data_IF_460672993939
#
_entry.id   IF_460672993939
#
_cell.length_a   1.000
_cell.length_b   1.000
_cell.length_c   1.000
_cell.angle_alpha   90.00
_cell.angle_beta   90.00
_cell.angle_gamma   90.00
#
_symmetry.space_group_name_H-M   'P 1'
#
loop_
_entity.id
_entity.type
_entity.pdbx_description
1 polymer ?
#
# COMPACT_ATOMS: atom_id res chain seq x y z
N UNK A 1 5.79 4.42 -29.82
CA UNK A 1 6.47 3.20 -30.92
C UNK A 1 7.25 2.68 -29.87
N UNK A 2 8.22 3.48 -29.87
CA UNK A 2 9.76 3.11 -29.10
C UNK A 2 9.27 2.50 -27.83
N UNK A 3 8.70 3.68 -27.14
CA UNK A 3 8.47 2.90 -25.74
C UNK A 3 7.94 1.80 -25.37
N UNK A 4 6.72 1.13 -26.24
CA UNK A 4 5.76 -0.40 -25.95
C UNK A 4 6.67 -1.23 -26.29
N UNK A 5 7.59 -0.89 -26.75
CA UNK A 5 8.62 -2.64 -27.63
C UNK A 5 9.90 -2.74 -26.17
N UNK A 6 10.52 -1.69 -25.90
CA UNK A 6 11.19 -1.56 -24.85
C UNK A 6 10.36 -2.38 -23.26
N UNK A 7 9.13 -1.29 -22.75
CA UNK A 7 8.29 -2.39 -22.00
C UNK A 7 8.13 -3.82 -22.52
N UNK A 8 7.70 -3.88 -22.92
CA UNK A 8 7.58 -5.95 -23.78
C UNK A 8 8.98 -6.51 -23.70
N UNK A 9 9.93 -5.93 -24.12
CA UNK A 9 11.07 -6.54 -23.84
C UNK A 9 11.31 -6.42 -21.99
N UNK A 10 11.77 -5.33 -21.47
CA UNK A 10 11.58 -5.79 -19.93
C UNK A 10 10.73 -6.82 -19.32
N UNK A 11 9.17 -6.54 -19.54
CA UNK A 11 8.73 -7.77 -19.37
C UNK A 11 9.19 -8.92 -19.53
N UNK A 12 9.37 -9.25 -20.80
CA UNK A 12 9.99 -10.54 -20.75
C UNK A 12 11.28 -10.92 -20.48
N UNK A 13 12.13 -10.23 -19.58
CA UNK A 13 13.43 -10.67 -19.24
C UNK A 13 13.60 -10.36 -17.90
N UNK A 14 12.41 -11.04 -16.83
CA UNK A 14 12.99 -10.90 -15.87
C UNK A 14 13.39 -9.44 -15.03
N UNK A 15 13.19 -8.58 -15.51
CA UNK A 15 13.26 -7.13 -15.22
C UNK A 15 12.75 -6.35 -13.63
N UNK A 16 12.00 -7.15 -13.37
CA UNK A 16 10.92 -6.54 -12.42
C UNK A 16 12.19 -7.05 -10.81
N UNK A 17 12.45 -8.02 -10.49
CA UNK A 17 13.93 -8.41 -9.52
C UNK A 17 15.02 -7.22 -10.01
N UNK A 18 15.40 -6.63 -11.46
CA UNK A 18 16.64 -5.76 -11.81
C UNK A 18 16.13 -4.71 -11.44
N UNK A 19 14.44 -4.17 -11.91
CA UNK A 19 14.24 -3.06 -11.14
C UNK A 19 14.18 -2.76 -9.78
N UNK A 20 13.71 -3.36 -8.65
CA UNK A 20 13.72 -3.46 -7.55
C UNK A 20 15.18 -3.26 -6.77
N UNK A 21 16.04 -4.21 -7.32
CA UNK A 21 17.46 -4.15 -6.79
C UNK A 21 17.83 -2.38 -7.81
N UNK A 22 17.40 -2.13 -8.88
CA UNK A 22 17.66 -0.52 -8.65
C UNK A 22 17.14 0.32 -8.17
N UNK A 23 16.25 0.41 -7.41
CA UNK A 23 15.54 1.26 -6.31
C UNK A 23 16.00 1.19 -5.59
N UNK A 24 16.53 -0.11 -5.13
CA UNK A 24 17.18 0.00 -3.73
C UNK A 24 18.63 0.59 -3.66
N UNK A 25 19.30 0.98 -4.55
CA UNK A 25 20.66 1.10 -4.95
C UNK A 25 20.71 2.58 -5.30
N UNK A 26 19.51 3.16 -5.85
CA UNK A 26 20.17 4.12 -6.49
C UNK A 26 19.46 5.50 -5.41
N UNK A 27 20.21 6.55 -5.96
CA UNK A 27 19.51 8.14 -4.83
C UNK A 27 19.64 9.32 -5.81
N UNK A 28 19.75 8.97 -6.82
CA UNK A 28 19.63 10.07 -8.12
C UNK A 28 17.82 9.89 -8.17
N UNK A 29 17.43 11.01 -7.60
CA UNK A 29 15.73 11.21 -7.96
C UNK A 29 14.98 10.92 -9.55
N UNK A 30 15.71 11.53 -10.92
CA UNK A 30 15.69 11.45 -11.84
C UNK A 30 15.57 10.03 -12.26
N UNK A 31 16.67 8.67 -11.65
CA UNK A 31 16.61 7.86 -12.30
C UNK A 31 15.72 6.68 -10.88
N UNK A 32 15.24 7.27 -9.90
CA UNK A 32 14.42 6.88 -9.14
C UNK A 32 12.59 7.08 -10.04
N UNK A 33 12.65 8.35 -10.46
CA UNK A 33 11.35 8.36 -10.95
C UNK A 33 11.00 7.20 -11.90
N UNK A 34 12.27 7.25 -12.81
CA UNK A 34 12.41 6.53 -14.15
C UNK A 34 11.99 4.72 -13.74
N UNK A 35 12.57 4.68 -12.86
CA UNK A 35 12.61 3.26 -11.93
C UNK A 35 11.46 3.23 -11.93
N UNK A 36 10.98 3.75 -10.67
CA UNK A 36 9.44 3.74 -10.12
C UNK A 36 8.58 3.46 -11.50
N UNK A 37 8.43 4.64 -12.16
CA UNK A 37 7.24 4.54 -13.53
C UNK A 37 7.66 3.30 -14.35
N UNK A 38 8.95 2.42 -14.38
CA UNK A 38 8.77 1.27 -15.18
C UNK A 38 8.30 0.44 -14.17
N UNK A 39 8.58 0.44 -13.36
CA UNK A 39 7.88 -0.55 -12.23
C UNK A 39 5.96 -0.42 -12.17
N UNK A 40 5.89 0.90 -12.47
CA UNK A 40 4.54 0.97 -12.49
C UNK A 40 3.77 0.60 -13.62
N UNK A 41 4.47 0.82 -14.81
CA UNK A 41 3.44 -0.16 -15.76
C UNK A 41 3.78 -1.44 -16.07
N UNK A 42 4.78 -2.11 -15.38
CA UNK A 42 4.95 -3.55 -15.14
C UNK A 42 3.86 -3.86 -14.34
N UNK A 43 3.52 -3.39 -13.33
CA UNK A 43 2.71 -3.61 -12.08
C UNK A 43 0.96 -3.48 -12.68
N UNK A 44 1.15 -2.40 -13.06
CA UNK A 44 -0.36 -2.16 -13.52
C UNK A 44 -1.75 -2.99 -14.56
N UNK A 45 -1.08 -3.88 -14.86
CA UNK A 45 -1.97 -5.15 -15.80
C UNK A 45 -1.54 -6.29 -15.31
N UNK A 46 -0.79 -6.61 -13.90
CA UNK A 46 -0.38 -7.87 -13.52
C UNK A 46 -0.57 -8.38 -12.12
N UNK A 47 -1.43 -8.56 -11.24
CA UNK A 47 -1.35 -9.27 -10.24
C UNK A 47 0.02 -9.81 -9.30
N UNK A 48 0.12 -11.19 -10.73
CA UNK A 48 1.52 -12.12 -10.38
C UNK A 48 2.78 -11.12 -10.28
N UNK A 49 2.67 -9.98 -10.91
CA UNK A 49 3.62 -9.14 -10.68
C UNK A 49 3.49 -8.19 -9.44
N UNK A 50 2.42 -7.38 -9.22
CA UNK A 50 2.58 -7.07 -7.68
C UNK A 50 2.78 -8.01 -7.10
N UNK A 51 2.09 -9.72 -6.97
CA UNK A 51 2.37 -10.06 -6.11
C UNK A 51 3.82 -10.46 -5.45
N UNK A 52 5.20 -10.46 -6.20
CA UNK A 52 6.51 -10.71 -6.52
C UNK A 52 7.44 -9.44 -6.14
N UNK A 53 6.10 -8.18 -5.78
CA UNK A 53 6.60 -7.02 -4.77
C UNK A 53 6.81 -7.21 -3.42
N UNK A 54 6.39 -8.11 -3.42
CA UNK A 54 6.13 -8.59 -1.53
C UNK A 54 7.17 -8.56 -0.41
N UNK A 55 8.35 -9.55 -1.51
CA UNK A 55 9.38 -9.87 -0.73
C UNK A 55 10.20 -8.92 -1.31
N UNK A 56 9.93 -7.73 -1.30
CA UNK A 56 10.87 -6.64 -1.58
C UNK A 56 10.82 -5.16 -0.69
N UNK A 57 10.13 -5.20 0.21
CA UNK A 57 9.61 -3.69 1.16
C UNK A 57 9.30 -2.60 -0.02
N UNK A 58 9.03 -2.70 -1.32
CA UNK A 58 9.21 -1.20 -2.50
C UNK A 58 8.04 -0.32 -1.87
N UNK A 59 6.84 -1.16 -1.29
CA UNK A 59 5.43 -0.50 -0.43
C UNK A 59 6.06 0.81 0.48
N UNK A 60 7.11 0.06 1.63
CA UNK A 60 8.22 0.74 2.28
C UNK A 60 8.39 1.91 1.90
N UNK A 61 9.80 1.06 0.95
CA UNK A 61 10.30 2.33 0.69
C UNK A 61 9.71 3.35 -0.32
N UNK A 62 8.99 3.69 -1.15
CA UNK A 62 8.27 4.61 -1.76
C UNK A 62 7.15 5.33 -0.55
N UNK A 63 6.79 4.60 0.60
CA UNK A 63 6.11 5.69 1.47
C UNK A 63 7.35 6.50 2.36
N UNK A 64 8.30 6.20 2.09
CA UNK A 64 9.58 7.06 3.12
C UNK A 64 9.79 7.87 1.84
N UNK A 65 9.96 7.54 0.72
CA UNK A 65 10.36 8.46 -0.69
C UNK A 65 9.32 9.77 -0.97
N UNK A 66 8.03 9.39 -0.44
CA UNK A 66 6.79 10.25 -0.15
C UNK A 66 6.74 10.94 0.71
N UNK A 67 6.97 10.72 2.08
CA UNK A 67 6.91 11.19 3.09
C UNK A 67 8.12 12.41 3.51
N UNK A 68 9.23 12.03 2.71
CA UNK A 68 10.44 13.01 3.27
C UNK A 68 10.16 14.17 2.54
N UNK A 69 10.98 15.35 3.75
CA UNK A 69 10.87 16.65 3.16
C UNK A 69 12.01 17.32 1.96
N UNK A 70 13.13 16.07 1.97
CA UNK A 70 13.81 16.43 1.02
C UNK A 70 13.44 16.08 -0.54
N UNK A 71 12.36 15.35 -0.59
CA UNK A 71 11.51 14.69 -1.99
C UNK A 71 11.46 15.75 -3.17
N UNK A 72 11.59 15.95 -4.19
CA UNK A 72 10.73 16.87 -5.36
C UNK A 72 9.47 16.40 -5.27
N UNK A 73 8.63 17.26 -5.64
CA UNK A 73 7.37 17.26 -5.90
C UNK A 73 7.07 16.06 -6.87
N UNK A 74 7.76 16.31 -8.00
CA UNK A 74 7.88 15.14 -9.09
C UNK A 74 7.95 13.91 -8.69
N UNK A 75 8.80 13.62 -8.13
CA UNK A 75 9.04 12.30 -7.29
C UNK A 75 7.99 11.94 -6.18
N UNK A 76 7.51 12.60 -5.90
CA UNK A 76 6.36 12.24 -4.71
C UNK A 76 5.36 12.33 -5.53
N UNK A 77 4.81 13.30 -6.74
CA UNK A 77 3.68 12.58 -7.71
C UNK A 77 3.56 10.85 -8.29
N UNK A 78 4.96 10.72 -8.34
CA UNK A 78 5.74 9.49 -9.16
C UNK A 78 4.80 8.35 -7.67
N UNK A 79 5.38 8.51 -6.55
CA UNK A 79 5.69 7.45 -5.53
C UNK A 79 4.15 7.36 -5.25
N UNK A 80 3.16 8.73 -5.36
CA UNK A 80 1.48 8.70 -5.24
C UNK A 80 0.77 7.69 -6.21
N UNK A 81 1.05 8.06 -7.62
CA UNK A 81 0.46 7.40 -8.56
C UNK A 81 1.18 6.27 -8.70
N UNK A 82 1.94 5.27 -8.36
CA UNK A 82 2.63 3.96 -8.18
C UNK A 82 1.68 3.03 -7.03
N UNK A 83 1.79 3.87 -5.80
CA UNK A 83 1.32 3.13 -4.78
C UNK A 83 -0.20 3.12 -4.97
N UNK A 84 -0.83 3.98 -5.56
CA UNK A 84 -2.67 4.37 -6.04
C UNK A 84 -2.50 3.05 -6.49
N UNK A 85 -2.09 3.09 -7.69
CA UNK A 85 -2.28 2.35 -8.65
C UNK A 85 -1.86 1.03 -8.58
N UNK A 86 -1.26 -0.05 -7.28
CA UNK A 86 -0.33 -0.80 -7.14
C UNK A 86 -1.34 -1.44 -5.45
N UNK A 87 -2.12 -0.75 -4.95
CA UNK A 87 -2.57 -1.14 -3.60
C UNK A 87 -3.58 -1.82 -3.91
N UNK A 88 -4.51 -1.34 -4.94
CA UNK A 88 -5.84 -2.38 -5.17
C UNK A 88 -5.71 -3.16 -5.98
N UNK A 89 -4.55 -4.01 -6.44
CA UNK A 89 -4.12 -5.28 -6.66
C UNK A 89 -3.15 -6.35 -6.03
N UNK A 90 -2.83 -5.35 -4.87
CA UNK A 90 -2.29 -6.06 -3.61
C UNK A 90 -2.76 -6.75 -2.58
N UNK A 91 -2.89 -8.45 -2.96
CA UNK A 91 -3.59 -9.53 -1.97
C UNK A 91 -2.85 -9.74 -0.57
N UNK A 92 -1.82 -9.07 -0.26
CA UNK A 92 -0.08 -9.46 1.09
C UNK A 92 -1.24 -8.14 1.72
N UNK A 93 -1.94 -9.34 2.73
CA UNK A 93 -2.30 -8.05 4.06
C UNK A 93 -1.16 -7.42 5.14
N UNK A 94 -0.07 -8.17 4.90
CA UNK A 94 0.97 -7.34 6.00
C UNK A 94 1.15 -6.15 4.76
N UNK A 95 1.68 -6.31 3.44
CA UNK A 95 1.99 -5.31 2.71
C UNK A 95 0.86 -3.87 2.71
N UNK A 96 -0.54 -4.72 2.61
CA UNK A 96 -0.77 -2.89 2.77
C UNK A 96 -1.35 -2.58 4.51
N UNK A 97 -0.96 -3.51 5.35
CA UNK A 97 -0.70 -2.94 7.36
C UNK A 97 0.29 -2.29 7.29
N UNK A 98 1.12 -2.10 6.45
CA UNK A 98 2.55 -1.57 6.47
C UNK A 98 2.37 0.29 6.22
N UNK A 99 0.97 0.49 5.30
CA UNK A 99 0.74 1.30 4.83
C UNK A 99 -0.42 2.23 5.76
N UNK A 100 -0.65 1.59 6.60
CA UNK A 100 -1.68 2.15 7.81
C UNK A 100 -0.81 2.77 8.40
N UNK A 101 0.67 2.83 9.11
CA UNK A 101 1.19 3.54 9.95
C UNK A 101 1.91 5.02 9.59
N UNK A 102 2.33 5.17 7.99
CA UNK A 102 2.83 6.37 8.40
C UNK A 102 1.84 7.51 6.88
N UNK A 103 1.35 6.43 6.85
CA UNK A 103 0.42 7.18 5.46
C UNK A 103 -0.21 8.30 5.97
N UNK A 104 -0.31 9.45 4.55
CA UNK A 104 -0.90 10.32 4.55
C UNK A 104 -2.81 9.99 3.89
N UNK A 105 -3.61 10.67 4.14
CA UNK A 105 -4.68 10.13 3.65
C UNK A 105 -5.28 9.50 2.22
N UNK A 106 -4.76 10.11 1.38
CA UNK A 106 -4.78 9.89 -0.15
C UNK A 106 -4.45 8.52 -0.44
N UNK A 107 -3.03 8.07 0.46
CA UNK A 107 -2.37 6.46 0.52
C UNK A 107 -3.66 5.17 1.22
N UNK A 108 -3.90 6.11 2.48
CA UNK A 108 -4.80 5.91 3.30
C UNK A 108 -6.05 4.89 3.04
N UNK A 109 -6.72 6.23 2.15
CA UNK A 109 -8.12 5.33 1.18
C UNK A 109 -7.87 3.88 0.68
N UNK A 110 -7.14 4.32 -0.42
CA UNK A 110 -6.98 2.72 -1.05
C UNK A 110 -6.31 2.00 -0.71
N UNK A 111 -5.89 1.91 0.86
CA UNK A 111 -5.48 0.98 1.40
C UNK A 111 -6.69 0.32 2.09
N UNK A 112 -7.27 1.10 2.77
CA UNK A 112 -8.51 0.53 3.74
C UNK A 112 -9.60 -0.21 2.81
N UNK A 113 -9.21 0.58 1.34
CA UNK A 113 -10.08 -0.37 0.26
C UNK A 113 -10.06 -1.42 0.10
N UNK A 114 -8.63 -1.64 0.07
CA UNK A 114 -8.32 -3.04 -0.33
C UNK A 114 -8.56 -4.00 0.70
N UNK A 115 -7.93 -3.32 2.22
CA UNK A 115 -8.43 -4.59 3.26
C UNK A 115 -9.98 -4.68 3.16
N UNK A 116 -10.74 -4.01 3.10
CA UNK A 116 -12.25 -4.43 2.73
C UNK A 116 -12.52 -5.98 2.25
N UNK A 117 -11.51 -5.35 0.93
CA UNK A 117 -11.64 -6.49 -0.44
C UNK A 117 -10.81 -7.81 0.32
N UNK A 118 -9.63 -8.07 0.68
CA UNK A 118 -8.63 -9.07 1.15
C UNK A 118 -9.80 -9.74 2.80
N UNK A 119 -10.27 -8.46 3.56
CA UNK A 119 -11.15 -8.82 4.91
C UNK A 119 -12.18 -9.99 4.35
N UNK A 120 -12.78 -9.64 3.48
CA UNK A 120 -14.55 -9.53 2.85
C UNK A 120 -14.12 -11.66 2.83
N UNK A 121 -12.98 -11.81 2.15
CA UNK A 121 -12.92 -12.90 1.60
C UNK A 121 -12.09 -14.00 2.39
N UNK A 122 -11.28 -13.48 3.04
CA UNK A 122 -10.61 -14.47 3.40
C UNK A 122 -10.36 -14.34 4.84
N UNK A 123 -11.07 -15.66 5.66
CA UNK A 123 -10.88 -15.76 7.26
C UNK A 123 -9.76 -16.02 7.55
N UNK A 124 -8.91 -16.56 6.79
CA UNK A 124 -6.82 -16.77 7.89
C UNK A 124 -6.66 -15.06 7.72
N UNK A 125 -7.06 -14.74 6.39
CA UNK A 125 -6.83 -12.91 6.36
C UNK A 125 -6.82 -12.30 8.18
N UNK A 126 -8.14 -12.28 7.89
CA UNK A 126 -9.02 -12.04 9.38
C UNK A 126 -8.35 -12.08 10.70
N UNK A 127 -7.51 -13.19 10.83
CA UNK A 127 -6.83 -13.98 11.83
C UNK A 127 -5.51 -13.07 12.11
N UNK A 128 -4.77 -13.42 10.85
CA UNK A 128 -3.21 -12.60 10.40
C UNK A 128 -3.60 -10.94 11.17
N UNK A 129 -4.54 -10.41 10.81
CA UNK A 129 -4.82 -8.67 10.94
C UNK A 129 -4.56 -8.82 12.34
N UNK A 130 -5.61 -9.47 13.12
CA UNK A 130 -5.73 -9.24 14.55
C UNK A 130 -4.20 -9.62 15.20
N UNK A 131 -3.74 -10.42 15.07
CA UNK A 131 -2.58 -11.22 15.34
C UNK A 131 -1.30 -9.88 15.07
N UNK A 132 -0.89 -9.39 13.78
CA UNK A 132 -0.46 -8.23 13.88
C UNK A 132 -0.59 -7.35 13.93
N UNK A 133 -1.66 -6.84 15.42
CA UNK A 133 -2.03 -5.39 15.28
C UNK A 133 -2.87 -4.78 14.32
N UNK A 134 -2.78 -5.32 12.93
CA UNK A 134 -3.42 -4.62 12.07
C UNK A 134 -4.90 -3.58 12.73
N UNK A 135 -5.94 -4.49 13.33
CA UNK A 135 -7.04 -4.02 12.83
C UNK A 135 -6.90 -2.62 14.29
N UNK A 136 -6.07 -3.27 15.56
CA UNK A 136 -5.58 -1.96 16.23
C UNK A 136 -5.29 -0.53 15.72
N UNK A 137 -4.61 -0.71 14.55
CA UNK A 137 -3.99 0.48 13.59
C UNK A 137 -5.54 1.18 13.24
N UNK A 138 -6.55 0.37 12.59
CA UNK A 138 -7.74 0.63 11.90
C UNK A 138 -8.88 1.57 12.92
N UNK A 139 -8.74 1.02 14.33
CA UNK A 139 -9.14 2.13 15.84
C UNK A 139 -8.33 3.15 16.45
N UNK A 140 -7.26 2.99 15.48
CA UNK A 140 -6.39 4.51 15.89
C UNK A 140 -6.74 5.51 14.82
N UNK A 141 -7.13 5.19 14.09
CA UNK A 141 -7.59 6.22 12.86
C UNK A 141 -8.99 7.37 13.16
N UNK A 142 -8.52 8.00 13.09
CA UNK A 142 -9.80 9.15 13.58
C UNK A 142 -10.26 10.21 12.56
N UNK A 143 -10.94 9.61 11.10
CA UNK A 143 -11.61 9.94 9.86
C UNK A 143 -12.73 10.76 10.52
N UNK A 144 -12.80 11.83 9.67
CA UNK A 144 -13.77 12.92 9.93
C UNK A 144 -15.18 11.87 9.79
N UNK A 145 -16.31 12.36 10.61
CA UNK A 145 -17.57 11.13 10.29
C UNK A 145 -18.02 11.87 9.15
N UNK A 146 -18.75 10.66 8.50
CA UNK A 146 -19.12 10.71 7.20
C UNK A 146 -18.03 10.83 5.78
N UNK A 147 -17.00 10.86 6.04
CA UNK A 147 -15.96 10.29 5.01
C UNK A 147 -15.81 8.59 4.45
N UNK A 148 -15.52 9.13 3.44
CA UNK A 148 -15.21 7.71 2.65
C UNK A 148 -14.29 6.81 3.88
N UNK A 149 -13.37 7.27 4.25
CA UNK A 149 -12.52 6.82 5.02
C UNK A 149 -13.50 6.13 6.38
N UNK A 150 -14.16 6.84 7.18
CA UNK A 150 -15.02 6.40 8.07
C UNK A 150 -15.81 5.13 8.09
N UNK A 151 -16.20 5.01 6.23
CA UNK A 151 -16.97 4.00 5.80
C UNK A 151 -16.22 2.80 5.70
N UNK A 152 -14.83 3.01 4.74
CA UNK A 152 -13.95 2.07 5.46
C UNK A 152 -13.45 0.98 6.38
N UNK A 153 -13.54 2.34 7.43
CA UNK A 153 -13.24 1.39 8.80
C UNK A 153 -14.29 0.88 9.82
N UNK A 154 -15.34 1.53 8.80
CA UNK A 154 -16.77 1.08 9.42
C UNK A 154 -17.21 -0.62 8.86
N UNK A 155 -16.68 -0.52 7.88
CA UNK A 155 -16.94 -1.81 7.01
C UNK A 155 -15.99 -2.99 7.50
N UNK A 156 -14.51 -2.34 7.75
CA UNK A 156 -13.63 -3.48 7.98
C UNK A 156 -13.97 -3.85 9.49
N UNK A 157 -14.23 -3.28 10.54
CA UNK A 157 -14.96 -2.96 11.81
C UNK A 157 -16.21 -4.51 11.56
N UNK A 158 -17.09 -4.48 10.82
CA UNK A 158 -18.26 -4.94 10.86
C UNK A 158 -17.40 -6.89 10.09
N UNK A 159 -16.50 -7.33 9.95
CA UNK A 159 -15.79 -8.17 10.00
C UNK A 159 -15.73 -8.45 11.06
N UNK A 160 -15.55 -8.79 12.37
CA UNK A 160 -14.76 -8.80 13.49
C UNK A 160 -16.34 -8.79 14.21
N UNK A 161 -16.00 -9.60 15.52
CA UNK A 161 -16.69 -9.78 16.26
C UNK A 161 -16.97 -7.89 17.44
N UNK A 162 -17.81 -7.46 18.17
CA UNK A 162 -17.85 -6.50 18.34
C UNK A 162 -16.81 -6.44 19.70
N UNK A 163 -16.50 -7.43 20.39
CA UNK A 163 -15.78 -7.24 21.92
C UNK A 163 -14.40 -7.19 21.28
N UNK A 164 -14.04 -7.95 20.26
CA UNK A 164 -12.69 -7.60 19.33
C UNK A 164 -12.24 -6.79 19.04
N UNK A 165 -13.50 -5.81 18.49
CA UNK A 165 -13.39 -4.44 17.99
C UNK A 165 -13.11 -3.68 19.49
N UNK A 166 -13.99 -3.56 19.99
CA UNK A 166 -14.03 -2.90 21.58
C UNK A 166 -12.54 -2.88 22.60
N UNK A 167 -11.78 -4.27 22.50
CA UNK A 167 -10.37 -4.18 22.89
C UNK A 167 -9.47 -3.70 22.69
N UNK A 168 -10.02 -3.01 21.10
CA UNK A 168 -8.57 -2.62 20.68
C UNK A 168 -9.35 -0.92 20.08
N UNK A 169 -10.14 -0.91 20.10
CA UNK A 169 -10.71 0.88 20.24
C UNK A 169 -10.24 1.55 21.46
N UNK A 170 -9.55 2.64 21.03
CA UNK A 170 -8.77 3.88 22.14
C UNK A 170 -10.17 3.52 23.30
N UNK A 171 -9.68 2.95 24.79
CA UNK A 171 -10.51 3.65 25.69
C UNK A 171 -10.62 5.03 25.90
N UNK A 172 -11.39 6.25 25.05
CA UNK A 172 -11.54 7.35 25.84
C UNK A 172 -11.34 7.24 27.34
N UNK A 173 -10.12 7.86 28.09
CA UNK A 173 -9.94 7.71 29.21
C UNK A 173 -10.84 9.03 29.50
N UNK A 174 -11.82 9.45 29.70
CA UNK A 174 -12.43 10.30 30.25
C UNK A 174 -11.81 11.18 31.72
N UNK A 175 -11.06 12.19 31.02
CA UNK A 175 -10.39 13.13 32.02
C UNK A 175 -11.26 15.02 31.85
#
# INVERSE_FOLDING_TARGET
SQSEHLALHIIHSQGLPVLIKALNNESNETCLSCIIWALENLTKHSVEHVHNLNDSLVFAKLLRIYISSESSPDLKCRCLSFLRSTVDKCFNIQDIELLLYESPPEILLPALKQLCKILAQDVKARRVFVSTNGLKRVQALKPPAGSELSEAVTIINSYFPEDIVRFYSPRNLIS
#
